data_IF_470208960198
#
_entry.id   IF_470208960198
#
_cell.length_a   1.000
_cell.length_b   1.000
_cell.length_c   1.000
_cell.angle_alpha   90.00
_cell.angle_beta   90.00
_cell.angle_gamma   90.00
#
_symmetry.space_group_name_H-M   'P 1'
#
loop_
_entity.id
_entity.type
_entity.pdbx_description
1 polymer ?
#
# COMPACT_ATOMS: atom_id res chain seq x y z
N UNK A 1 -8.16 17.57 -69.30
CA UNK A 1 -6.71 17.58 -69.83
C UNK A 1 -5.62 18.50 -69.03
N UNK A 2 -5.92 19.13 -67.90
CA UNK A 2 -5.31 20.28 -67.38
C UNK A 2 -3.51 19.70 -66.68
N UNK A 3 -3.23 18.50 -67.11
CA UNK A 3 -1.56 18.19 -66.74
C UNK A 3 -0.83 18.48 -67.66
N UNK A 4 -1.28 18.86 -68.35
CA UNK A 4 -0.28 19.45 -70.00
C UNK A 4 0.09 20.77 -69.79
N UNK A 5 -0.81 21.76 -68.86
CA UNK A 5 -0.93 23.12 -68.82
C UNK A 5 0.22 23.60 -67.75
N UNK A 6 0.48 22.99 -66.56
CA UNK A 6 1.19 23.62 -65.44
C UNK A 6 1.87 22.19 -64.81
N UNK A 7 3.05 21.41 -65.52
CA UNK A 7 3.55 20.17 -64.88
C UNK A 7 4.24 20.56 -63.79
N UNK A 8 3.80 20.95 -62.66
CA UNK A 8 4.51 21.07 -61.53
C UNK A 8 3.56 21.87 -60.48
N UNK A 9 2.25 21.65 -60.51
CA UNK A 9 1.47 21.74 -59.50
C UNK A 9 0.36 21.39 -58.88
N UNK A 10 0.62 19.65 -59.53
CA UNK A 10 0.19 18.38 -59.19
C UNK A 10 1.54 17.67 -58.47
N UNK A 11 1.65 17.97 -57.75
CA UNK A 11 2.37 17.03 -56.57
C UNK A 11 1.29 15.96 -56.91
N UNK A 12 1.64 14.31 -57.36
CA UNK A 12 0.95 13.66 -56.87
C UNK A 12 1.26 13.32 -55.14
N UNK A 13 -0.05 13.65 -54.53
CA UNK A 13 0.19 12.98 -53.28
C UNK A 13 0.35 11.98 -52.94
N UNK A 14 1.96 10.88 -52.67
CA UNK A 14 2.69 9.86 -52.78
C UNK A 14 2.36 9.27 -51.36
N UNK A 15 1.27 9.71 -51.02
CA UNK A 15 0.74 9.11 -49.69
C UNK A 15 -0.56 8.08 -50.50
N UNK A 16 -0.62 7.52 -51.11
CA UNK A 16 -1.76 6.33 -51.13
C UNK A 16 -1.99 6.04 -49.54
N UNK A 17 -2.96 6.41 -48.85
CA UNK A 17 -3.76 6.38 -47.46
C UNK A 17 -4.01 4.95 -47.93
N UNK A 18 -2.82 4.25 -46.77
CA UNK A 18 -3.32 2.50 -46.67
C UNK A 18 -4.22 2.21 -46.02
N UNK A 19 -5.50 2.05 -46.13
CA UNK A 19 -6.95 1.95 -46.28
C UNK A 19 -7.03 0.82 -44.93
N UNK A 20 -6.42 -0.20 -45.46
CA UNK A 20 -6.26 -1.55 -44.80
C UNK A 20 -4.80 -1.25 -43.40
N UNK A 21 -4.12 -0.35 -43.29
CA UNK A 21 -3.10 -0.02 -42.06
C UNK A 21 -3.96 0.71 -41.57
N UNK A 22 -4.81 1.98 -41.81
CA UNK A 22 -5.61 2.85 -41.17
C UNK A 22 -6.66 1.70 -40.53
N UNK A 23 -7.52 1.03 -41.52
CA UNK A 23 -8.68 -0.33 -40.46
C UNK A 23 -7.83 -0.87 -39.41
N UNK A 24 -7.17 -1.47 -39.65
CA UNK A 24 -6.18 -1.99 -38.73
C UNK A 24 -5.85 -1.42 -37.32
N UNK A 25 -5.34 -0.10 -37.36
CA UNK A 25 -5.13 0.82 -36.32
C UNK A 25 -6.82 1.39 -35.82
N UNK A 26 -7.46 1.48 -36.31
CA UNK A 26 -8.50 2.22 -35.79
C UNK A 26 -9.52 0.73 -35.25
N UNK A 27 -9.51 -0.59 -35.63
CA UNK A 27 -9.72 -1.71 -34.49
C UNK A 27 -8.88 -1.35 -33.17
N UNK A 28 -7.32 -1.03 -33.35
CA UNK A 28 -6.64 -1.26 -32.12
C UNK A 28 -7.00 -0.52 -31.38
N UNK A 29 -7.42 0.81 -31.89
CA UNK A 29 -8.29 1.90 -30.62
C UNK A 29 -9.44 1.85 -30.10
N UNK A 30 -9.88 1.36 -31.01
CA UNK A 30 -11.31 0.92 -30.10
C UNK A 30 -10.63 -0.38 -29.16
N UNK A 31 -10.40 -1.18 -29.56
CA UNK A 31 -9.88 -1.90 -28.63
C UNK A 31 -9.42 -1.27 -27.06
N UNK A 32 -8.14 -0.35 -27.28
CA UNK A 32 -7.87 0.18 -26.39
C UNK A 32 -8.98 1.16 -25.49
N UNK A 33 -9.89 1.80 -26.03
CA UNK A 33 -10.63 2.84 -26.16
C UNK A 33 -11.94 2.52 -24.96
N UNK A 34 -12.40 1.13 -25.88
CA UNK A 34 -13.93 0.25 -25.20
C UNK A 34 -13.84 -0.67 -23.82
N UNK A 35 -13.18 -0.40 -23.06
CA UNK A 35 -13.19 -1.35 -21.94
C UNK A 35 -13.61 -0.24 -20.94
N UNK A 36 -14.46 -0.50 -20.01
CA UNK A 36 -14.98 -0.44 -18.55
C UNK A 36 -13.94 -1.49 -17.63
N UNK A 37 -13.71 -1.29 -16.53
CA UNK A 37 -12.53 -1.98 -15.81
C UNK A 37 -13.00 -1.47 -14.22
N UNK A 38 -13.34 -2.07 -13.43
CA UNK A 38 -14.46 -1.95 -12.34
C UNK A 38 -13.54 -2.77 -11.08
N UNK A 39 -13.17 -1.97 -9.95
CA UNK A 39 -12.83 -2.87 -8.74
C UNK A 39 -13.75 -2.81 -7.64
N UNK A 40 -14.36 -3.74 -6.84
CA UNK A 40 -15.02 -4.06 -5.59
C UNK A 40 -13.90 -3.65 -4.62
N UNK A 41 -14.06 -2.11 -3.76
CA UNK A 41 -13.41 -1.69 -2.94
C UNK A 41 -13.28 -2.21 -1.08
N UNK A 42 -15.02 -2.80 -1.38
CA UNK A 42 -15.45 -3.60 -0.16
C UNK A 42 -16.56 -2.36 0.58
N UNK A 43 -17.83 -2.68 1.20
CA UNK A 43 -18.16 -1.58 1.96
C UNK A 43 -19.23 -1.57 0.91
N UNK A 44 -19.51 -1.19 -0.39
CA UNK A 44 -20.26 -1.10 -1.72
C UNK A 44 -19.59 0.49 -2.20
N UNK A 45 -18.11 -0.07 -2.20
CA UNK A 45 -17.52 1.00 -2.69
C UNK A 45 -16.63 0.48 -3.93
N UNK A 46 -17.15 1.20 -4.77
CA UNK A 46 -16.34 0.73 -6.23
C UNK A 46 -15.77 2.18 -6.93
N UNK A 47 -14.28 1.49 -7.71
CA UNK A 47 -14.01 2.24 -8.69
C UNK A 47 -13.75 1.93 -9.82
N UNK A 48 -14.22 2.68 -11.02
CA UNK A 48 -14.32 2.53 -12.32
C UNK A 48 -13.45 2.94 -13.22
N UNK A 49 -12.69 2.64 -14.25
CA UNK A 49 -12.38 2.98 -15.12
C UNK A 49 -12.83 2.88 -16.61
N UNK A 50 -12.83 4.23 -17.48
CA UNK A 50 -14.17 4.07 -18.49
C UNK A 50 -13.67 4.47 -19.41
N UNK A 51 -14.12 4.51 -20.53
CA UNK A 51 -13.71 5.38 -22.11
C UNK A 51 -13.38 6.73 -22.26
N UNK A 52 -13.75 7.68 -20.93
CA UNK A 52 -13.39 8.67 -20.60
C UNK A 52 -12.01 9.04 -20.07
N UNK A 53 -11.58 8.43 -19.07
CA UNK A 53 -10.27 7.85 -19.00
C UNK A 53 -9.05 7.29 -19.89
N UNK A 54 -9.50 6.32 -20.63
CA UNK A 54 -8.53 5.93 -21.43
C UNK A 54 -8.72 6.55 -22.51
N UNK A 55 -9.42 7.31 -22.84
CA UNK A 55 -9.01 8.40 -24.15
C UNK A 55 -7.72 9.05 -23.76
N UNK A 56 -7.22 9.16 -23.05
CA UNK A 56 -6.42 10.69 -22.49
C UNK A 56 -4.88 9.55 -22.52
N UNK A 57 -5.37 8.40 -22.71
CA UNK A 57 -4.03 7.64 -22.61
C UNK A 57 -3.15 7.21 -23.97
N UNK A 58 -4.53 7.28 -24.64
CA UNK A 58 -4.02 6.44 -26.11
C UNK A 58 -3.39 7.87 -26.86
N UNK A 59 -2.46 7.51 -27.52
CA UNK A 59 -1.51 8.19 -28.30
C UNK A 59 -1.73 7.85 -29.89
N UNK A 60 -1.64 8.62 -30.83
CA UNK A 60 -1.59 8.49 -31.90
C UNK A 60 -0.29 8.90 -32.32
N UNK A 61 0.79 8.21 -33.33
CA UNK A 61 1.99 8.92 -33.62
C UNK A 61 1.81 8.95 -35.03
N UNK A 62 2.75 10.03 -35.82
CA UNK A 62 3.08 10.38 -37.34
C UNK A 62 2.74 9.06 -38.23
N UNK A 63 3.06 7.80 -38.32
CA UNK A 63 2.79 7.21 -38.80
C UNK A 63 1.06 6.33 -38.84
N UNK A 64 0.28 7.03 -38.16
CA UNK A 64 -0.74 6.55 -37.46
C UNK A 64 -1.11 5.28 -36.56
N UNK A 65 0.11 5.29 -35.91
CA UNK A 65 -0.11 3.70 -35.06
C UNK A 65 -0.10 4.31 -33.56
N UNK A 66 -0.98 3.50 -33.39
CA UNK A 66 -1.91 3.77 -31.69
C UNK A 66 -1.12 2.60 -30.94
N UNK A 67 -0.65 3.72 -29.46
CA UNK A 67 -0.32 3.24 -28.29
C UNK A 67 -1.13 3.53 -27.10
N UNK A 68 -0.52 2.97 -26.09
CA UNK A 68 -1.03 3.49 -24.90
C UNK A 68 0.74 4.01 -24.37
N UNK A 69 -0.41 5.28 -23.80
CA UNK A 69 0.74 6.08 -23.08
C UNK A 69 0.87 5.73 -21.30
N UNK A 70 1.92 5.07 -21.44
CA UNK A 70 1.78 4.75 -19.86
C UNK A 70 2.15 5.06 -18.61
N UNK A 71 2.87 6.43 -19.03
CA UNK A 71 2.97 7.21 -18.05
C UNK A 71 1.40 8.41 -17.69
N UNK A 72 0.94 9.03 -18.52
CA UNK A 72 -0.64 9.31 -18.37
C UNK A 72 -1.74 8.09 -17.75
N UNK A 73 -1.49 7.16 -17.82
CA UNK A 73 -2.40 6.08 -17.25
C UNK A 73 -1.92 5.45 -15.91
N UNK A 74 0.07 5.61 -15.87
CA UNK A 74 0.23 5.64 -14.62
C UNK A 74 -0.29 6.69 -13.14
N UNK A 75 -0.37 7.49 -14.22
CA UNK A 75 -0.40 9.05 -12.84
C UNK A 75 -1.58 9.01 -12.51
N UNK A 76 -2.94 8.38 -13.09
CA UNK A 76 -4.25 7.81 -12.69
C UNK A 76 -4.38 6.71 -11.83
N UNK A 77 -3.49 5.98 -12.26
CA UNK A 77 -3.58 4.97 -11.41
C UNK A 77 -2.96 4.95 -9.56
N UNK A 78 -1.93 6.04 -10.08
CA UNK A 78 -1.24 6.71 -8.97
C UNK A 78 -2.36 7.21 -7.93
N UNK A 79 -2.92 8.24 -8.62
CA UNK A 79 -3.87 9.15 -7.72
C UNK A 79 -5.15 7.99 -7.37
N UNK A 80 -5.58 6.93 -8.08
CA UNK A 80 -6.31 5.80 -7.55
C UNK A 80 -5.61 5.19 -6.34
N UNK A 81 -4.23 4.72 -6.18
CA UNK A 81 -3.78 4.37 -5.55
C UNK A 81 -3.69 5.31 -3.77
N UNK A 82 -3.45 6.08 -3.96
CA UNK A 82 -3.93 7.38 -3.05
C UNK A 82 -4.85 7.43 -2.26
N UNK A 83 -5.90 7.38 -2.96
CA UNK A 83 -7.67 7.22 -2.56
C UNK A 83 -7.64 6.88 -1.76
N UNK A 84 -7.44 5.41 -2.00
CA UNK A 84 -7.62 4.17 -1.07
C UNK A 84 -6.04 4.10 0.00
N UNK A 85 -5.26 4.54 0.15
CA UNK A 85 -4.42 4.67 0.96
C UNK A 85 -4.49 5.11 2.54
N UNK A 86 -4.41 4.57 3.44
CA UNK A 86 -4.36 4.38 5.35
C UNK A 86 -3.36 4.39 5.47
N UNK A 87 -2.45 3.90 4.87
CA UNK A 87 -1.01 3.36 5.78
C UNK A 87 -0.02 5.15 6.02
N UNK A 88 0.25 5.28 7.09
CA UNK A 88 1.69 6.38 7.03
C UNK A 88 0.09 7.29 7.83
N UNK A 89 -0.77 7.61 7.44
CA UNK A 89 -2.01 8.92 7.59
C UNK A 89 -1.55 8.99 9.52
N UNK A 90 -2.28 10.33 9.56
CA UNK A 90 -2.94 10.64 10.78
C UNK A 90 -4.17 9.95 11.78
N UNK A 91 -3.71 9.50 12.90
CA UNK A 91 -4.70 9.41 13.80
C UNK A 91 -5.29 9.66 15.20
N UNK A 92 -6.32 9.87 15.33
CA UNK A 92 -6.48 9.81 16.91
C UNK A 92 -6.25 8.68 17.48
N UNK A 93 -5.49 8.37 18.60
CA UNK A 93 -5.74 7.22 19.30
C UNK A 93 -5.72 7.47 20.86
N UNK A 94 -6.45 6.54 21.45
CA UNK A 94 -6.52 7.06 22.94
C UNK A 94 -5.76 6.32 23.78
N UNK A 95 -4.72 6.56 24.21
CA UNK A 95 -3.49 6.31 25.28
C UNK A 95 -3.97 5.20 26.55
N UNK A 96 -3.38 4.03 27.03
CA UNK A 96 -3.89 3.37 28.18
C UNK A 96 -3.73 4.85 29.41
N UNK A 97 -3.55 5.52 29.80
CA UNK A 97 -3.81 6.41 30.56
C UNK A 97 -5.27 7.37 30.41
N UNK A 98 -5.85 7.06 28.89
CA UNK A 98 -7.43 7.68 28.58
C UNK A 98 -6.71 9.24 27.44
N UNK A 99 -6.16 9.26 27.71
CA UNK A 99 -5.32 10.84 26.54
C UNK A 99 -5.46 10.90 25.27
N UNK A 100 -6.19 11.34 24.48
CA UNK A 100 -6.23 11.31 22.79
C UNK A 100 -4.94 12.08 22.65
N UNK A 101 -4.02 11.61 21.57
CA UNK A 101 -2.89 11.59 20.86
C UNK A 101 -3.18 11.67 19.42
N UNK A 102 -2.58 12.83 19.01
CA UNK A 102 -2.84 12.29 17.34
C UNK A 102 -1.37 11.63 17.11
N UNK A 103 -1.51 10.33 16.26
CA UNK A 103 0.01 9.55 15.69
C UNK A 103 -0.07 9.36 14.46
N UNK A 104 1.02 9.51 13.58
CA UNK A 104 1.42 9.53 12.44
C UNK A 104 2.36 8.75 12.13
N UNK A 105 2.47 8.15 10.71
CA UNK A 105 4.04 7.32 10.44
C UNK A 105 3.44 5.68 10.66
N UNK A 106 4.40 4.84 10.27
CA UNK A 106 4.05 3.43 10.65
C UNK A 106 3.87 3.15 9.26
N UNK A 107 3.67 1.82 9.15
CA UNK A 107 3.27 1.01 7.92
C UNK A 107 2.17 0.12 8.39
N UNK A 108 1.45 0.54 9.37
CA UNK A 108 -0.11 -0.56 9.40
C UNK A 108 -1.12 0.37 8.55
N UNK A 109 -2.02 -0.16 7.75
CA UNK A 109 -2.76 0.39 7.22
C UNK A 109 -3.30 -0.91 5.65
N UNK A 110 -3.86 0.38 4.85
CA UNK A 110 -4.21 -0.02 3.58
C UNK A 110 -3.40 0.54 2.78
N UNK A 111 -3.20 -0.13 1.33
CA UNK A 111 -2.01 0.33 0.48
C UNK A 111 -2.42 -0.70 -0.66
N UNK A 112 -2.86 -0.19 -1.65
CA UNK A 112 -2.93 -0.73 -2.92
C UNK A 112 -1.52 -0.91 -3.77
N UNK A 113 -1.26 -1.96 -4.15
CA UNK A 113 0.25 -2.37 -5.34
C UNK A 113 0.02 -1.82 -6.40
N UNK A 114 0.44 -0.60 -6.59
CA UNK A 114 0.82 0.04 -7.56
C UNK A 114 0.92 -0.39 -8.97
N UNK A 115 2.29 -1.28 -8.82
CA UNK A 115 2.99 -2.01 -9.91
C UNK A 115 1.88 -3.40 -10.62
N UNK A 116 1.16 -3.86 -9.43
CA UNK A 116 -0.08 -4.80 -9.87
C UNK A 116 -1.18 -4.34 -10.71
N UNK A 117 -1.59 -2.85 -9.89
CA UNK A 117 -2.59 -2.49 -10.89
C UNK A 117 -2.41 -1.99 -11.80
N UNK A 118 -1.09 -1.30 -12.12
CA UNK A 118 -0.71 -1.13 -13.62
C UNK A 118 -0.72 -2.11 -14.51
N UNK A 119 0.04 -3.10 -14.25
CA UNK A 119 -0.09 -4.25 -15.19
C UNK A 119 -1.43 -4.91 -15.20
N UNK A 120 -2.36 -5.06 -14.08
CA UNK A 120 -3.79 -5.42 -14.12
C UNK A 120 -4.58 -4.55 -15.46
N UNK A 121 -4.70 -3.36 -15.25
CA UNK A 121 -5.09 -2.08 -16.45
C UNK A 121 -4.60 -2.48 -17.77
N UNK A 122 -3.19 -2.30 -17.62
CA UNK A 122 -2.48 -2.76 -19.13
C UNK A 122 -2.99 -3.95 -20.02
N UNK A 123 -3.14 -4.89 -19.28
CA UNK A 123 -3.49 -6.02 -19.97
C UNK A 123 -4.88 -6.60 -19.89
N UNK A 124 -5.80 -5.61 -19.28
CA UNK A 124 -7.50 -5.44 -19.97
C UNK A 124 -7.78 -4.40 -21.24
N UNK A 125 -6.63 -3.25 -21.45
CA UNK A 125 -6.68 -2.65 -22.51
C UNK A 125 -6.16 -3.17 -23.32
N UNK A 126 -5.32 -3.75 -23.42
CA UNK A 126 -4.77 -4.25 -24.66
C UNK A 126 -4.76 -6.02 -24.71
N UNK A 127 -5.48 -6.41 -24.46
CA UNK A 127 -6.57 -7.73 -24.72
C UNK A 127 -7.19 -7.63 -25.93
N UNK A 128 -6.82 -8.44 -27.04
CA UNK A 128 -7.82 -7.89 -28.15
C UNK A 128 -8.54 -9.10 -28.34
N UNK A 129 -8.81 -9.96 -27.28
CA UNK A 129 -9.70 -10.75 -27.40
C UNK A 129 -11.48 -10.11 -27.82
N UNK A 130 -11.53 -9.10 -27.05
CA UNK A 130 -13.49 -8.28 -27.18
C UNK A 130 -14.28 -7.69 -28.46
N UNK A 131 -13.00 -7.86 -29.69
CA UNK A 131 -13.54 -7.23 -30.82
C UNK A 131 -15.03 -7.64 -31.69
N UNK A 132 -15.75 -8.97 -31.07
CA UNK A 132 -17.01 -9.23 -31.01
C UNK A 132 -17.93 -8.37 -30.28
N UNK A 133 -17.64 -8.19 -28.94
CA UNK A 133 -18.50 -7.08 -27.57
C UNK A 133 -17.87 -6.00 -28.35
N UNK A 134 -16.84 -5.25 -28.79
CA UNK A 134 -16.90 -3.85 -28.79
C UNK A 134 -17.71 -3.38 -30.44
N UNK A 135 -17.73 -4.66 -31.26
CA UNK A 135 -18.72 -4.07 -32.62
C UNK A 135 -20.04 -4.10 -32.24
N UNK A 136 -20.68 -4.98 -31.72
CA UNK A 136 -21.90 -5.08 -30.78
C UNK A 136 -21.92 -3.35 -29.74
N UNK A 137 -21.34 -3.36 -29.22
CA UNK A 137 -21.33 -2.06 -28.77
C UNK A 137 -20.89 -0.58 -29.65
N UNK A 138 -20.38 -0.71 -30.16
CA UNK A 138 -20.70 0.51 -31.71
C UNK A 138 -21.49 0.34 -32.34
N UNK A 139 -22.48 -0.72 -32.51
CA UNK A 139 -23.85 -0.91 -33.61
C UNK A 139 -24.70 -0.19 -32.12
N UNK A 140 -24.72 -0.97 -31.56
CA UNK A 140 -25.99 -0.30 -30.24
C UNK A 140 -25.15 -0.39 -28.53
N UNK A 141 -25.22 1.15 -28.29
CA UNK A 141 -24.60 1.69 -27.06
C UNK A 141 -25.35 1.09 -25.88
N UNK A 142 -25.88 -0.28 -25.34
CA UNK A 142 -26.81 -0.38 -24.54
C UNK A 142 -26.01 -0.75 -23.42
N UNK A 143 -27.14 -0.56 -22.15
CA UNK A 143 -26.24 -1.27 -20.96
C UNK A 143 -25.73 -2.57 -20.81
N UNK A 144 -26.39 -3.49 -21.44
CA UNK A 144 -26.21 -4.60 -21.73
C UNK A 144 -24.35 -4.96 -22.48
N UNK A 145 -24.77 -3.65 -23.61
CA UNK A 145 -23.25 -4.46 -24.22
C UNK A 145 -22.12 -3.49 -23.38
N UNK A 146 -22.75 -2.27 -22.69
CA UNK A 146 -21.25 -2.28 -21.64
C UNK A 146 -21.24 -3.02 -20.61
N UNK A 147 -22.13 -3.62 -20.10
CA UNK A 147 -21.87 -5.07 -18.68
C UNK A 147 -20.73 -6.40 -19.52
N UNK A 148 -21.15 -6.36 -20.71
CA UNK A 148 -20.37 -7.84 -21.50
C UNK A 148 -18.88 -6.85 -21.42
N UNK A 149 -18.85 -5.68 -21.98
CA UNK A 149 -17.60 -5.18 -21.51
C UNK A 149 -16.61 -4.48 -20.53
N UNK A 150 -17.35 -4.34 -19.51
CA UNK A 150 -16.84 -4.66 -18.32
C UNK A 150 -15.81 -5.71 -17.66
N UNK A 151 -14.98 -5.41 -17.17
CA UNK A 151 -14.10 -6.65 -16.74
C UNK A 151 -14.02 -5.93 -15.16
N UNK A 152 -14.72 -7.13 -14.16
CA UNK A 152 -14.88 -7.06 -12.64
C UNK A 152 -13.36 -6.99 -12.48
N UNK A 153 -12.39 -6.78 -11.34
CA UNK A 153 -10.54 -6.75 -10.91
C UNK A 153 -11.11 -7.02 -9.32
N UNK A 154 -10.35 -8.05 -8.84
CA UNK A 154 -9.78 -7.64 -7.82
C UNK A 154 -8.65 -6.80 -7.46
N UNK A 155 -8.85 -5.93 -6.18
CA UNK A 155 -8.02 -4.92 -5.70
C UNK A 155 -6.55 -5.96 -4.72
N UNK A 156 -5.63 -5.24 -5.40
CA UNK A 156 -4.19 -5.43 -5.08
C UNK A 156 -3.73 -5.14 -4.27
N UNK A 157 -3.47 -5.59 -3.13
CA UNK A 157 -2.64 -4.79 -1.95
C UNK A 157 -1.68 -5.10 -1.53
N UNK A 158 -0.80 -4.14 -1.34
CA UNK A 158 0.49 -4.57 -0.49
C UNK A 158 0.73 -4.37 1.29
N UNK A 159 -0.06 -3.59 1.29
CA UNK A 159 -0.55 -3.47 2.71
C UNK A 159 -1.75 -3.82 3.34
N UNK A 160 -2.39 -4.68 4.06
CA UNK A 160 -3.50 -4.86 4.39
C UNK A 160 -4.02 -4.49 5.98
N UNK A 161 -4.57 -3.12 6.13
CA UNK A 161 -5.46 -3.12 7.65
C UNK A 161 -6.53 -4.10 8.13
N UNK A 162 -6.84 -3.70 8.76
CA UNK A 162 -8.31 -4.28 9.88
C UNK A 162 -9.41 -4.19 8.97
N UNK A 163 -9.95 -2.44 8.76
CA UNK A 163 -11.34 -2.11 8.31
C UNK A 163 -10.83 -1.45 7.10
N UNK A 164 -11.64 -1.42 6.09
CA UNK A 164 -11.90 -0.44 5.05
C UNK A 164 -12.43 0.41 4.84
N UNK A 165 -12.02 1.42 6.16
CA UNK A 165 -12.66 2.24 6.00
C UNK A 165 -12.04 3.75 5.55
N UNK A 166 -12.31 4.10 4.28
CA UNK A 166 -11.80 4.65 3.60
C UNK A 166 -11.76 6.47 3.86
N UNK A 167 -12.90 6.80 4.32
CA UNK A 167 -13.45 8.27 4.84
C UNK A 167 -13.23 8.35 6.14
N UNK A 168 -13.21 7.66 7.22
CA UNK A 168 -12.89 7.69 8.67
C UNK A 168 -11.75 7.09 8.66
N UNK A 169 -10.69 7.30 9.18
CA UNK A 169 -9.06 6.61 9.12
C UNK A 169 -9.07 5.73 10.46
N UNK A 170 -9.83 6.87 11.47
CA UNK A 170 -10.28 6.27 12.57
C UNK A 170 -10.29 5.13 13.18
N UNK A 171 -10.84 4.33 12.50
CA UNK A 171 -11.07 3.10 12.68
C UNK A 171 -10.42 2.14 11.78
N UNK A 172 -9.51 1.70 10.95
CA UNK A 172 -8.38 1.17 10.19
C UNK A 172 -7.83 0.59 10.65
N UNK A 173 -8.32 0.04 12.34
CA UNK A 173 -7.12 -0.81 13.24
C UNK A 173 -8.01 -1.59 14.19
N UNK A 174 -7.52 -2.85 14.46
CA UNK A 174 -8.46 -3.77 15.80
C UNK A 174 -8.20 -3.02 17.45
N UNK A 175 -9.51 -2.44 17.04
CA UNK A 175 -9.29 -1.29 18.33
C UNK A 175 -9.87 -2.47 19.95
N UNK A 176 -9.80 -3.70 19.54
CA UNK A 176 -9.92 -4.82 20.62
C UNK A 176 -8.37 -5.25 20.81
N UNK A 177 -7.85 -6.09 19.62
CA UNK A 177 -6.69 -6.56 19.80
C UNK A 177 -5.07 -5.46 19.35
N UNK A 178 -4.60 -5.10 20.49
CA UNK A 178 -3.30 -4.24 19.79
C UNK A 178 -2.48 -4.35 21.05
N UNK A 179 -1.45 -3.28 20.78
CA UNK A 179 -0.31 -3.36 21.97
C UNK A 179 0.20 -1.93 21.68
N UNK A 180 0.22 -1.21 22.69
CA UNK A 180 0.86 0.11 23.31
C UNK A 180 2.54 0.13 23.39
N UNK A 181 3.42 0.94 23.16
CA UNK A 181 4.79 1.23 23.49
C UNK A 181 4.20 3.11 23.77
N UNK A 182 4.47 3.24 25.28
CA UNK A 182 4.80 4.82 25.34
C UNK A 182 6.71 4.62 26.05
N UNK A 183 7.05 5.96 24.97
CA UNK A 183 8.72 5.57 25.27
C UNK A 183 8.92 6.46 26.00
N UNK A 184 7.72 7.57 26.61
CA UNK A 184 8.09 8.46 27.49
C UNK A 184 7.81 7.81 29.34
N UNK A 185 6.99 6.76 29.23
CA UNK A 185 7.14 5.91 30.58
C UNK A 185 7.68 4.78 30.80
N UNK A 186 8.52 4.40 29.07
CA UNK A 186 9.39 3.47 28.72
C UNK A 186 8.57 1.94 29.25
N UNK A 187 6.97 2.11 29.34
CA UNK A 187 6.11 0.88 29.67
C UNK A 187 5.50 0.01 27.88
N UNK A 188 5.15 -0.89 28.12
CA UNK A 188 4.53 -1.98 26.94
C UNK A 188 2.99 -1.99 27.75
N UNK A 189 2.05 -1.92 26.70
CA UNK A 189 0.42 -2.24 27.25
C UNK A 189 0.10 -3.06 26.48
N UNK A 190 -0.57 -4.41 26.74
CA UNK A 190 -1.30 -4.97 25.54
C UNK A 190 -2.50 -5.39 26.12
N UNK A 191 -3.25 -5.18 24.93
CA UNK A 191 -4.96 -4.96 25.07
C UNK A 191 -5.34 -6.61 23.98
N UNK A 192 -6.53 -7.14 24.71
CA UNK A 192 -6.99 -8.64 24.25
C UNK A 192 -8.65 -8.12 24.52
N UNK A 193 -9.25 -8.51 23.52
CA UNK A 193 -10.78 -8.69 23.43
C UNK A 193 -11.74 -7.03 24.43
N UNK A 194 -10.80 -5.60 24.20
CA UNK A 194 -11.07 -4.21 24.55
C UNK A 194 -10.14 -4.47 25.93
N UNK A 195 -9.91 -5.65 26.50
CA UNK A 195 -8.89 -5.24 28.09
C UNK A 195 -7.69 -5.36 27.82
N UNK A 196 -7.32 -4.17 28.59
CA UNK A 196 -5.80 -4.24 29.36
C UNK A 196 -5.43 -5.47 29.87
N UNK A 197 -4.57 -6.75 29.03
CA UNK A 197 -4.46 -7.62 29.86
C UNK A 197 -3.19 -7.97 30.21
N UNK A 198 -2.37 -7.03 30.43
CA UNK A 198 -1.30 -6.93 30.25
C UNK A 198 -0.33 -5.30 30.12
N UNK A 199 0.67 -5.40 31.06
CA UNK A 199 1.68 -3.98 31.22
C UNK A 199 3.02 -4.48 31.67
N UNK A 200 4.34 -4.01 31.30
CA UNK A 200 5.44 -4.06 31.44
C UNK A 200 6.35 -2.46 31.40
N UNK A 201 7.24 -2.98 32.11
CA UNK A 201 8.50 -2.19 31.97
C UNK A 201 9.42 -2.74 30.68
N UNK A 202 9.95 -1.13 29.76
CA UNK A 202 10.59 -1.98 29.18
C UNK A 202 12.16 -0.96 28.43
N UNK A 203 12.95 -1.29 27.70
CA UNK A 203 13.79 -0.42 27.40
C UNK A 203 14.04 0.06 25.77
N UNK A 204 13.53 0.85 25.77
CA UNK A 204 13.23 1.40 24.11
C UNK A 204 15.25 2.30 23.59
N UNK A 205 14.94 2.20 21.91
CA UNK A 205 16.02 2.44 21.36
C UNK A 205 16.19 3.94 21.89
N UNK A 206 17.75 4.51 21.94
CA UNK A 206 18.57 5.45 22.70
C UNK A 206 18.50 6.32 21.50
N UNK A 207 17.83 7.43 21.79
CA UNK A 207 17.85 9.13 21.73
C UNK A 207 19.54 9.17 21.51
N UNK A 208 20.13 10.53 21.03
CA UNK A 208 19.50 10.97 19.26
C UNK A 208 19.50 10.33 18.20
N UNK A 209 20.24 9.26 17.91
CA UNK A 209 21.03 8.63 16.91
C UNK A 209 19.55 8.19 16.16
N UNK A 210 19.27 8.84 15.03
CA UNK A 210 18.53 7.90 13.99
C UNK A 210 18.10 6.72 13.90
N UNK A 211 19.88 6.19 14.07
CA UNK A 211 20.15 4.40 13.98
C UNK A 211 19.51 3.74 15.19
N UNK A 212 19.37 4.45 16.26
CA UNK A 212 19.21 3.71 16.97
C UNK A 212 17.92 4.29 18.05
N UNK A 213 16.88 5.11 17.88
CA UNK A 213 15.26 5.42 18.23
C UNK A 213 14.84 4.25 17.65
N UNK A 214 13.69 4.17 18.86
CA UNK A 214 12.47 3.11 18.74
C UNK A 214 11.35 4.48 17.88
N UNK A 215 11.31 4.41 16.58
CA UNK A 215 10.67 5.01 15.77
C UNK A 215 8.94 5.05 16.09
N UNK A 216 8.12 5.96 16.36
CA UNK A 216 7.15 6.15 16.53
C UNK A 216 6.12 5.96 15.56
N UNK A 217 4.84 5.54 15.60
CA UNK A 217 3.95 5.47 14.62
C UNK A 217 2.76 4.07 14.79
N UNK A 218 1.89 4.21 14.22
CA UNK A 218 1.29 2.86 14.04
C UNK A 218 1.66 1.94 13.27
N UNK A 219 2.38 0.88 13.65
CA UNK A 219 2.80 -0.45 12.82
C UNK A 219 1.93 -1.97 13.60
N UNK A 220 2.48 -2.96 12.97
CA UNK A 220 1.99 -4.39 12.81
C UNK A 220 3.27 -5.20 13.72
N UNK A 221 2.79 -6.35 13.66
CA UNK A 221 3.35 -7.27 14.14
C UNK A 221 3.60 -8.54 12.55
N UNK A 222 5.41 -8.97 12.60
CA UNK A 222 5.17 -9.35 11.33
C UNK A 222 5.74 -10.61 11.33
N UNK A 223 6.26 -10.67 12.29
CA UNK A 223 6.71 -12.34 12.76
C UNK A 223 6.90 -12.77 13.67
N UNK A 224 7.06 -13.68 14.33
CA UNK A 224 7.11 -14.20 15.56
C UNK A 224 8.23 -15.34 15.63
N UNK A 225 9.14 -15.43 16.30
CA UNK A 225 9.81 -16.90 16.88
C UNK A 225 10.81 -17.04 18.39
N UNK A 226 10.43 -17.77 18.69
CA UNK A 226 10.37 -18.24 20.11
C UNK A 226 12.14 -18.07 20.18
N UNK A 227 13.11 -18.32 18.95
CA UNK A 227 14.88 -17.63 19.53
C UNK A 227 15.12 -17.23 18.04
N UNK A 228 16.08 -16.10 18.48
CA UNK A 228 16.26 -15.36 17.03
C UNK A 228 17.83 -14.78 17.22
N UNK A 229 18.84 -14.96 16.64
CA UNK A 229 20.63 -14.31 16.83
C UNK A 229 20.02 -13.34 15.51
N UNK A 230 19.96 -11.95 16.86
CA UNK A 230 20.13 -10.77 16.31
C UNK A 230 21.41 -10.48 15.55
N UNK A 231 21.24 -10.03 14.86
CA UNK A 231 22.84 -9.04 14.19
C UNK A 231 22.64 -7.93 13.67
N UNK A 232 23.53 -7.04 14.19
CA UNK A 232 23.96 -5.44 13.51
C UNK A 232 25.21 -5.43 13.38
N UNK A 233 25.33 -4.14 13.02
CA UNK A 233 26.89 -3.92 12.42
C UNK A 233 28.41 -4.24 13.14
N UNK A 234 27.89 -4.13 14.66
CA UNK A 234 28.91 -4.28 15.85
C UNK A 234 28.34 -5.13 17.01
N UNK A 235 27.58 -6.27 16.62
CA UNK A 235 26.99 -6.90 17.52
C UNK A 235 26.00 -8.29 16.89
N UNK A 236 26.27 -9.39 17.55
CA UNK A 236 25.53 -10.63 17.42
C UNK A 236 24.75 -11.59 18.55
N UNK A 237 23.61 -11.46 18.96
CA UNK A 237 23.56 -11.57 20.43
C UNK A 237 22.11 -12.37 20.40
N UNK A 238 22.32 -13.77 20.76
CA UNK A 238 21.47 -14.63 20.70
C UNK A 238 20.17 -13.76 21.49
N UNK A 239 19.20 -14.00 21.21
CA UNK A 239 17.36 -13.48 21.86
C UNK A 239 16.09 -15.00 21.85
N UNK A 240 15.69 -14.51 22.95
CA UNK A 240 14.44 -15.17 23.28
C UNK A 240 12.92 -14.64 22.70
N UNK A 241 12.08 -14.84 22.52
CA UNK A 241 10.64 -14.41 22.30
C UNK A 241 11.04 -13.28 21.39
N UNK A 242 11.52 -13.02 20.27
CA UNK A 242 11.66 -12.23 19.14
C UNK A 242 10.05 -12.15 18.47
N UNK A 243 9.53 -11.53 18.82
CA UNK A 243 8.31 -10.52 17.94
C UNK A 243 8.86 -9.31 17.20
N UNK A 244 8.74 -9.27 15.75
CA UNK A 244 9.07 -8.28 15.09
C UNK A 244 8.60 -7.34 15.01
N UNK A 245 7.95 -6.12 14.49
CA UNK A 245 7.50 -4.90 14.81
C UNK A 245 7.58 -4.42 13.21
N UNK A 246 9.04 -3.63 12.92
CA UNK A 246 9.62 -3.45 11.69
C UNK A 246 10.80 -4.01 11.18
N UNK A 247 10.62 -4.25 10.09
CA UNK A 247 11.35 -5.00 8.76
C UNK A 247 12.56 -4.33 9.03
N UNK A 248 13.22 -3.36 9.31
CA UNK A 248 14.30 -2.82 9.58
C UNK A 248 15.19 -3.48 10.95
N UNK A 249 14.64 -4.31 11.37
CA UNK A 249 15.09 -5.16 12.54
C UNK A 249 14.70 -4.32 14.24
N UNK A 250 13.57 -3.78 13.94
CA UNK A 250 13.03 -3.59 15.26
C UNK A 250 12.08 -4.32 15.88
N UNK A 251 11.77 -4.54 17.33
CA UNK A 251 10.94 -5.66 17.81
C UNK A 251 11.23 -5.88 19.24
N UNK A 252 9.88 -6.74 19.79
CA UNK A 252 9.86 -6.98 21.33
C UNK A 252 11.28 -7.96 21.25
N UNK A 253 11.75 -8.50 22.53
CA UNK A 253 12.54 -9.45 22.72
C UNK A 253 13.05 -9.69 24.26
N UNK A 254 13.09 -10.71 24.71
CA UNK A 254 14.20 -10.48 25.89
C UNK A 254 15.46 -10.64 25.39
N UNK A 255 16.05 -9.87 26.68
CA UNK A 255 17.92 -9.39 26.54
C UNK A 255 17.75 -9.28 27.99
N UNK A 256 19.11 -9.95 28.13
CA UNK A 256 19.90 -9.97 29.35
C UNK A 256 20.44 -8.86 29.67
N UNK A 257 19.89 -7.98 30.96
CA UNK A 257 20.21 -7.03 31.17
C UNK A 257 21.05 -6.56 32.51
N UNK A 258 22.22 -6.15 33.26
CA UNK A 258 22.68 -6.01 34.43
C UNK A 258 22.06 -4.67 35.40
N UNK A 259 20.88 -3.77 34.28
CA UNK A 259 20.54 -2.52 34.64
C UNK A 259 19.34 -2.55 35.15
N UNK A 260 18.75 -3.77 34.68
CA UNK A 260 17.59 -3.76 34.85
C UNK A 260 16.54 -3.42 36.49
N UNK A 261 17.78 -3.60 37.75
CA UNK A 261 17.51 -3.57 39.06
C UNK A 261 17.80 -1.78 38.73
N UNK A 262 18.06 -1.19 38.45
CA UNK A 262 18.36 0.10 37.95
C UNK A 262 17.36 0.94 37.08
N UNK A 263 16.30 0.16 36.90
CA UNK A 263 15.43 0.49 35.54
C UNK A 263 14.40 2.25 36.24
N UNK A 264 14.49 2.64 35.30
CA UNK A 264 14.06 3.85 35.30
C UNK A 264 13.29 4.35 33.96
N UNK A 265 12.34 5.35 33.99
CA UNK A 265 12.21 5.81 32.16
C UNK A 265 12.70 6.46 31.92
N UNK A 266 13.72 6.96 32.31
CA UNK A 266 14.90 7.93 31.66
C UNK A 266 16.24 6.83 31.36
N UNK A 267 16.05 5.62 31.44
CA UNK A 267 17.46 4.55 31.52
C UNK A 267 17.73 4.66 29.85
N UNK A 268 16.74 4.67 29.18
CA UNK A 268 16.74 4.59 27.90
C UNK A 268 17.65 5.90 27.09
N UNK A 269 17.57 6.95 27.78
CA UNK A 269 18.39 8.01 27.29
C UNK A 269 20.03 7.93 27.47
N UNK A 270 20.59 6.89 27.93
CA UNK A 270 21.86 6.50 28.28
C UNK A 270 22.52 5.23 28.18
N UNK A 271 21.54 4.32 28.12
CA UNK A 271 21.45 2.65 27.71
C UNK A 271 20.48 2.21 26.95
N UNK A 272 20.16 2.76 26.30
CA UNK A 272 18.94 2.43 24.97
C UNK A 272 19.57 1.37 24.27
N UNK A 273 18.47 0.84 23.65
CA UNK A 273 18.71 0.05 22.40
C UNK A 273 19.66 0.26 21.28
N UNK A 274 19.46 -0.23 20.57
CA UNK A 274 19.35 -0.38 18.59
C UNK A 274 18.23 0.00 18.10
N UNK A 275 17.16 0.48 18.94
CA UNK A 275 15.61 0.83 18.59
C UNK A 275 14.44 -0.37 18.95
N UNK A 276 15.31 -1.51 19.42
CA UNK A 276 14.29 -2.80 19.58
C UNK A 276 13.76 -2.26 21.62
N UNK A 277 12.38 -2.83 21.26
CA UNK A 277 11.83 -3.10 23.03
C UNK A 277 12.79 -4.10 24.01
N UNK A 278 13.27 -3.84 24.87
CA UNK A 278 13.94 -4.95 25.54
C UNK A 278 13.05 -4.67 26.47
N UNK A 279 12.61 -6.30 27.21
CA UNK A 279 12.05 -7.10 27.96
C UNK A 279 12.46 -7.36 29.04
N UNK A 280 12.28 -7.64 29.94
CA UNK A 280 12.65 -8.99 31.49
C UNK A 280 11.93 -10.20 30.62
N UNK A 281 13.02 -11.16 31.23
CA UNK A 281 12.74 -12.91 30.74
C UNK A 281 10.78 -13.53 30.74
N UNK A 282 10.41 -12.99 31.74
CA UNK A 282 8.96 -13.61 31.93
C UNK A 282 8.21 -12.46 31.33
N UNK A 283 8.46 -11.10 31.20
CA UNK A 283 7.67 -10.24 30.29
C UNK A 283 8.02 -10.16 28.82
N UNK A 284 8.84 -10.72 28.24
CA UNK A 284 9.11 -10.88 26.61
C UNK A 284 8.07 -12.33 26.38
N UNK A 285 8.42 -13.15 27.23
CA UNK A 285 7.65 -14.27 27.09
C UNK A 285 6.29 -14.34 27.24
N UNK A 286 5.58 -13.38 27.94
CA UNK A 286 4.16 -13.23 28.00
C UNK A 286 4.06 -12.34 26.90
N UNK A 287 4.51 -11.42 26.32
CA UNK A 287 4.27 -10.45 25.31
C UNK A 287 3.70 -11.37 23.87
N UNK A 288 5.11 -11.70 24.09
CA UNK A 288 5.11 -13.17 22.73
C UNK A 288 3.87 -14.09 22.83
N UNK A 289 3.55 -14.35 23.87
CA UNK A 289 2.16 -15.34 24.00
C UNK A 289 0.96 -14.50 23.68
N UNK A 290 1.41 -13.67 23.98
CA UNK A 290 -0.32 -12.87 23.86
C UNK A 290 -0.71 -11.62 22.43
N UNK A 291 0.53 -11.34 21.76
CA UNK A 291 0.69 -10.92 20.69
C UNK A 291 0.25 -11.50 19.60
N UNK A 292 -0.67 -11.37 18.40
CA UNK A 292 -0.39 -12.07 17.34
C UNK A 292 0.29 -11.24 16.28
N UNK A 293 0.42 -12.10 15.04
CA UNK A 293 0.80 -11.60 13.77
C UNK A 293 -0.32 -10.71 12.79
N UNK A 294 -0.20 -9.59 12.65
CA UNK A 294 -1.23 -8.93 11.77
C UNK A 294 -1.75 -7.36 13.18
N UNK A 295 -1.33 -7.54 14.49
CA UNK A 295 -1.48 -7.46 15.22
C UNK A 295 -1.17 -5.61 15.18
N UNK A 296 -1.96 -4.13 15.19
CA UNK A 296 -1.41 -3.04 15.35
C UNK A 296 -0.50 -2.85 16.59
N UNK A 297 0.34 -2.35 16.61
CA UNK A 297 1.39 -1.83 17.49
C UNK A 297 1.52 -0.40 17.61
N UNK A 298 1.08 0.48 18.52
CA UNK A 298 0.62 2.45 18.60
C UNK A 298 2.14 2.55 19.43
N UNK A 299 3.46 3.20 18.81
CA UNK A 299 4.76 3.52 19.30
C UNK A 299 4.08 5.43 19.29
N UNK A 300 4.62 5.49 20.17
CA UNK A 300 4.59 7.28 21.01
C UNK A 300 5.10 7.49 22.21
N UNK A 301 5.56 9.16 22.39
CA UNK A 301 5.97 9.26 23.30
C UNK A 301 4.71 9.58 24.68
#
# INVERSE_FOLDING_TARGET
NDNKKYPGIYKKSSDEIDEKKLKEQLEIYNNYLLNWITWDMGEGVTETITPENIKDWIKIDEENKVTIDKDSMGEWIEDFCLKYKTVGKKCNFTTHSGQVIEISGGDYGWRLDYEKIVDQVYNVITDKTNNKLINAYISNHSKENIKALTTQLEPVYSHKGYRKDYENFENDWDTQNYSEIDITEQMVYVYRDGQQVFSSKCVTGMPPTEDRITRTGVWYIKEKMPEKILVGEDYRTPSKFWVRIMWTGTGYHYLERSDWANWSPTLYLTKGSHGCINLQYEDAKTVYELVRIGDPVFIHY
#
